data_IF_076723631446
#
_entry.id   IF_076723631446
#
_cell.length_a   1.000
_cell.length_b   1.000
_cell.length_c   1.000
_cell.angle_alpha   90.00
_cell.angle_beta   90.00
_cell.angle_gamma   90.00
#
_symmetry.space_group_name_H-M   'P 1'
#
loop_
_entity.id
_entity.type
_entity.pdbx_description
1 polymer ?
#
# COMPACT_ATOMS: atom_id res chain seq x y z
N UNK A 1 -37.33 8.75 15.05
CA UNK A 1 -36.38 9.02 16.76
C UNK A 1 -34.84 8.81 15.26
N UNK A 2 -33.81 9.52 15.43
CA UNK A 2 -32.57 9.32 14.24
C UNK A 2 -31.40 8.22 14.60
N UNK A 3 -31.81 7.41 15.79
CA UNK A 3 -31.18 6.19 16.18
C UNK A 3 -30.95 5.01 15.51
N UNK A 4 -32.24 4.83 15.15
CA UNK A 4 -32.79 3.45 14.47
C UNK A 4 -31.63 3.19 13.19
N UNK A 5 -31.18 1.91 12.68
CA UNK A 5 -30.57 1.96 11.65
C UNK A 5 -31.27 1.91 10.76
N UNK A 6 -31.20 2.72 9.72
CA UNK A 6 -31.82 2.71 7.74
C UNK A 6 -31.24 2.29 6.94
N UNK A 7 -31.58 1.99 5.73
CA UNK A 7 -30.35 1.88 4.62
C UNK A 7 -30.21 2.99 4.01
N UNK A 8 -29.14 3.07 3.37
CA UNK A 8 -28.53 4.11 2.88
C UNK A 8 -27.13 4.46 2.33
N UNK A 9 -26.58 5.08 1.52
CA UNK A 9 -25.02 5.32 1.70
C UNK A 9 -24.13 4.40 2.44
N UNK A 10 -23.66 3.31 1.91
CA UNK A 10 -22.38 2.43 2.42
C UNK A 10 -21.01 2.69 1.51
N UNK A 11 -20.24 3.27 1.97
CA UNK A 11 -18.60 3.50 1.52
C UNK A 11 -18.77 4.70 0.69
N UNK A 12 -17.38 5.33 0.29
CA UNK A 12 -17.49 6.69 -0.24
C UNK A 12 -17.20 7.69 0.89
N UNK A 13 -16.91 7.31 2.20
CA UNK A 13 -16.80 8.36 3.31
C UNK A 13 -15.42 8.61 3.75
N UNK A 14 -15.40 9.85 4.42
CA UNK A 14 -13.65 10.38 4.96
C UNK A 14 -13.63 9.53 6.05
N UNK A 15 -12.10 8.69 6.08
CA UNK A 15 -11.74 8.49 6.93
C UNK A 15 -10.31 8.82 7.45
N UNK A 16 -9.73 9.30 8.84
CA UNK A 16 -8.35 9.03 9.05
C UNK A 16 -8.01 8.30 9.88
N UNK A 17 -7.08 7.33 9.30
CA UNK A 17 -6.39 6.46 9.96
C UNK A 17 -5.09 6.57 10.27
N UNK A 18 -4.60 6.76 11.99
CA UNK A 18 -3.28 7.01 12.57
C UNK A 18 -2.73 6.11 12.89
N UNK A 19 -1.68 6.33 13.55
CA UNK A 19 -0.41 5.51 14.11
C UNK A 19 -0.02 4.38 12.77
N UNK A 20 0.24 4.64 11.98
CA UNK A 20 0.60 3.50 11.02
C UNK A 20 1.88 3.97 10.64
N UNK A 21 2.97 2.72 11.07
CA UNK A 21 4.47 2.48 11.21
C UNK A 21 4.83 2.10 9.51
N UNK A 22 5.62 2.92 9.30
CA UNK A 22 6.48 3.26 8.10
C UNK A 22 7.38 1.82 8.04
N UNK A 23 7.59 0.91 6.85
CA UNK A 23 8.50 -0.31 6.85
C UNK A 23 9.50 0.11 6.26
N UNK A 24 8.94 0.59 4.98
CA UNK A 24 10.46 1.19 3.76
C UNK A 24 9.96 1.90 2.88
N UNK A 25 10.63 2.60 2.79
CA UNK A 25 11.26 4.12 1.50
C UNK A 25 12.02 3.26 0.60
N UNK A 26 11.30 2.92 -0.28
CA UNK A 26 12.36 2.36 -1.73
C UNK A 26 12.05 3.42 -2.57
N UNK A 27 13.08 3.83 -3.15
CA UNK A 27 13.48 4.26 -4.17
C UNK A 27 13.19 3.78 -6.33
N UNK A 28 13.01 4.42 -6.64
CA UNK A 28 12.13 4.43 -8.53
C UNK A 28 13.30 3.49 -9.34
N UNK A 29 14.47 4.33 -8.89
CA UNK A 29 15.61 3.81 -10.20
C UNK A 29 16.15 2.54 -9.22
N UNK A 30 15.86 2.29 -8.48
CA UNK A 30 16.51 1.14 -7.69
C UNK A 30 15.39 -0.19 -8.08
N UNK A 31 16.53 -0.97 -9.28
CA UNK A 31 15.88 -2.05 -9.70
C UNK A 31 15.86 -3.42 -8.10
N UNK A 32 16.64 -3.77 -7.36
CA UNK A 32 16.48 -4.33 -6.15
C UNK A 32 16.17 -4.10 -5.17
N UNK A 33 14.95 -2.71 -5.18
CA UNK A 33 14.38 -2.21 -4.00
C UNK A 33 13.27 -3.64 -3.25
N UNK A 34 13.47 -4.56 -3.53
CA UNK A 34 12.60 -5.60 -2.88
C UNK A 34 13.02 -6.54 -2.13
N UNK A 35 14.89 -5.97 -2.37
CA UNK A 35 16.16 -6.76 -1.27
C UNK A 35 16.06 -6.64 -0.31
N UNK A 36 16.88 -7.33 0.68
CA UNK A 36 16.75 -7.36 2.28
C UNK A 36 18.46 -7.67 2.45
N UNK A 37 18.80 -7.24 4.19
CA UNK A 37 19.52 -8.03 4.37
C UNK A 37 19.66 -9.85 4.14
N UNK A 38 19.36 -9.98 4.81
CA UNK A 38 18.73 -11.82 4.56
C UNK A 38 18.39 -12.05 3.26
N UNK A 39 17.89 -11.42 2.15
CA UNK A 39 17.76 -12.14 0.81
C UNK A 39 18.09 -10.69 -0.51
N UNK A 40 19.41 -11.78 -0.66
CA UNK A 40 20.35 -10.66 -1.61
C UNK A 40 19.85 -10.90 -3.14
N UNK A 41 18.41 -11.28 -3.31
CA UNK A 41 18.13 -11.35 -4.93
C UNK A 41 17.54 -10.21 -5.27
N UNK A 42 18.31 -9.90 -6.62
CA UNK A 42 18.10 -8.47 -7.26
C UNK A 42 16.40 -8.65 -7.56
N UNK A 43 15.62 -7.69 -7.19
CA UNK A 43 14.00 -7.94 -7.55
C UNK A 43 13.37 -6.31 -7.07
N UNK A 44 12.19 -6.10 -7.85
CA UNK A 44 11.92 -5.24 -7.77
C UNK A 44 10.47 -5.36 -6.74
N UNK A 45 10.09 -4.44 -6.44
CA UNK A 45 8.40 -4.38 -5.18
C UNK A 45 7.53 -4.69 -5.93
N UNK A 46 7.40 -4.32 -7.38
CA UNK A 46 6.24 -4.94 -8.27
C UNK A 46 5.71 -6.90 -8.03
N UNK A 47 4.87 -6.89 -8.00
CA UNK A 47 4.94 -8.67 -8.13
C UNK A 47 4.86 -8.87 -9.81
N UNK A 48 4.92 -10.37 -9.84
CA UNK A 48 4.76 -11.25 -11.49
C UNK A 48 3.34 -10.69 -11.99
N UNK A 49 3.62 -10.18 -13.08
CA UNK A 49 2.21 -9.76 -13.36
C UNK A 49 1.65 -8.22 -13.07
N UNK A 50 2.50 -7.58 -12.12
CA UNK A 50 1.85 -6.20 -11.45
C UNK A 50 0.92 -5.95 -10.73
N UNK A 51 0.76 -5.03 -9.76
CA UNK A 51 -0.10 -4.76 -9.04
C UNK A 51 -1.92 -4.69 -9.78
N UNK A 52 -2.94 -5.69 -9.11
CA UNK A 52 -4.40 -5.45 -9.68
C UNK A 52 -4.57 -4.02 -10.13
N UNK A 53 -5.15 -3.58 -11.21
CA UNK A 53 -6.00 -2.39 -11.56
C UNK A 53 -5.06 -1.49 -11.35
N UNK A 54 -3.55 -1.59 -10.73
CA UNK A 54 -2.43 -0.42 -10.97
C UNK A 54 -1.37 -0.18 -11.91
N UNK A 55 -0.47 -1.99 -12.08
CA UNK A 55 0.11 -2.09 -13.05
C UNK A 55 1.55 -2.15 -11.72
N UNK A 56 2.60 -1.44 -12.31
CA UNK A 56 4.28 -1.60 -12.80
C UNK A 56 4.62 -0.56 -11.24
N UNK A 57 5.37 -0.45 -10.03
CA UNK A 57 5.73 1.04 -9.10
C UNK A 57 7.09 0.85 -9.97
N UNK A 58 7.30 2.45 -10.90
CA UNK A 58 8.32 2.82 -11.24
C UNK A 58 9.16 4.06 -10.80
N UNK A 59 8.05 4.42 -9.54
CA UNK A 59 8.67 5.64 -8.96
C UNK A 59 9.01 4.97 -7.32
N UNK A 60 9.41 6.08 -6.51
CA UNK A 60 9.55 6.01 -4.95
C UNK A 60 8.34 5.88 -4.86
N UNK A 61 8.16 4.40 -3.46
CA UNK A 61 7.72 4.11 -2.53
C UNK A 61 7.33 3.89 -1.36
N UNK A 62 6.72 4.20 -0.78
CA UNK A 62 6.03 4.31 0.33
C UNK A 62 5.62 2.65 0.99
N UNK A 63 6.19 1.57 2.10
CA UNK A 63 5.60 0.80 2.41
C UNK A 63 5.19 1.13 3.95
N UNK A 64 3.64 1.18 4.20
CA UNK A 64 2.84 0.93 4.97
C UNK A 64 2.90 -0.46 6.05
N UNK A 65 2.51 0.00 7.38
CA UNK A 65 2.09 -1.55 7.74
C UNK A 65 0.47 -1.44 8.36
N UNK A 66 0.07 -2.90 7.63
CA UNK A 66 -1.01 -2.93 7.41
C UNK A 66 -2.27 -2.41 6.51
N UNK A 67 -3.48 -2.14 6.63
CA UNK A 67 -4.54 -1.54 5.70
C UNK A 67 -4.25 -0.41 5.63
N UNK A 68 -4.61 0.68 4.67
CA UNK A 68 -5.51 1.86 4.74
C UNK A 68 -6.64 2.13 3.93
N UNK A 69 -7.59 3.28 4.55
CA UNK A 69 -8.19 3.49 3.83
C UNK A 69 -8.83 4.96 2.77
#
# INVERSE_FOLDING_TARGET
MFSVPRAGQHGYHHRTEVNKKIYRIGKGEDKSNAKTEYDLTEKAITPLGGFPHYGIVNEDYVMIKGCCA
#
